data_IF_937832660060
#
_entry.id   IF_937832660060
#
_cell.length_a   1.000
_cell.length_b   1.000
_cell.length_c   1.000
_cell.angle_alpha   90.00
_cell.angle_beta   90.00
_cell.angle_gamma   90.00
#
_symmetry.space_group_name_H-M   'P 1'
#
loop_
_entity.id
_entity.type
_entity.pdbx_description
1 polymer ?
#
# COMPACT_ATOMS: atom_id res chain seq x y z
N UNK A 1 11.30 4.86 12.62
CA UNK A 1 10.58 4.05 11.67
C UNK A 1 10.40 4.62 10.57
N UNK A 2 9.00 5.50 10.48
CA UNK A 2 8.41 5.77 9.00
C UNK A 2 9.41 5.91 8.04
N UNK A 3 11.08 7.04 8.26
CA UNK A 3 11.78 7.38 7.93
C UNK A 3 12.76 5.97 7.13
N UNK A 4 12.81 4.67 7.99
CA UNK A 4 13.28 3.99 7.35
C UNK A 4 13.07 3.11 6.52
N UNK A 5 11.30 2.79 6.52
CA UNK A 5 11.01 2.41 5.84
C UNK A 5 10.30 2.84 4.75
N UNK A 6 10.28 4.38 4.56
CA UNK A 6 10.27 5.59 3.17
C UNK A 6 11.22 5.23 2.48
N UNK A 7 12.55 5.16 2.98
CA UNK A 7 14.06 6.22 2.42
C UNK A 7 15.09 4.83 2.11
N UNK A 8 14.63 3.59 2.57
CA UNK A 8 15.57 2.19 2.42
C UNK A 8 15.14 1.28 2.03
N UNK A 9 15.98 0.76 0.85
CA UNK A 9 15.86 -0.33 0.37
C UNK A 9 17.05 -1.22 0.26
N UNK A 10 17.12 -2.09 -0.60
CA UNK A 10 18.40 -2.99 -0.97
C UNK A 10 19.38 -2.49 -1.79
N UNK A 11 18.53 -1.05 -2.16
CA UNK A 11 19.81 -0.35 -2.83
C UNK A 11 20.30 1.33 -2.37
N UNK A 12 19.33 1.49 -1.69
CA UNK A 12 19.40 2.54 -0.85
C UNK A 12 19.57 2.89 0.63
N UNK A 13 20.31 3.34 1.32
CA UNK A 13 20.37 3.66 2.95
C UNK A 13 20.34 5.11 3.54
N UNK A 14 19.91 5.43 4.37
CA UNK A 14 19.56 6.58 4.85
C UNK A 14 20.77 6.77 5.98
N UNK A 15 21.57 8.06 5.68
CA UNK A 15 22.33 8.31 6.97
C UNK A 15 21.85 8.95 7.94
N UNK A 16 22.21 9.59 9.37
CA UNK A 16 22.15 9.76 10.54
C UNK A 16 21.82 11.53 10.36
N UNK A 17 22.10 12.19 9.27
CA UNK A 17 21.50 13.48 9.10
C UNK A 17 20.41 13.48 8.25
N UNK A 18 20.29 12.64 6.80
CA UNK A 18 18.85 12.60 6.72
C UNK A 18 17.90 12.11 7.73
N UNK A 19 18.31 11.49 8.43
CA UNK A 19 17.11 10.67 9.54
C UNK A 19 16.80 12.61 10.54
N UNK A 20 18.07 13.18 10.85
CA UNK A 20 17.48 14.42 11.44
C UNK A 20 16.88 15.57 10.81
N UNK A 21 17.58 15.34 9.47
CA UNK A 21 16.28 16.30 8.48
C UNK A 21 15.11 15.99 8.28
N UNK A 22 14.74 14.65 8.45
CA UNK A 22 13.40 14.10 7.99
C UNK A 22 12.65 14.57 9.19
N UNK A 23 13.21 14.25 10.37
CA UNK A 23 12.49 14.65 11.82
C UNK A 23 12.33 15.93 11.61
N UNK A 24 13.04 16.93 11.48
CA UNK A 24 12.93 18.12 11.52
C UNK A 24 12.00 19.26 10.45
N UNK A 25 11.29 17.98 9.35
CA UNK A 25 10.26 18.45 8.63
C UNK A 25 9.02 17.98 8.94
N UNK A 26 9.36 17.28 10.30
CA UNK A 26 8.08 16.71 10.70
C UNK A 26 8.08 17.85 12.40
N UNK A 27 8.66 18.95 12.29
CA UNK A 27 8.84 19.66 13.85
C UNK A 27 9.28 18.98 15.40
N UNK A 28 10.19 17.86 14.78
CA UNK A 28 10.98 17.22 15.96
C UNK A 28 12.35 17.66 15.83
N UNK A 29 12.59 17.77 16.51
CA UNK A 29 14.80 18.27 17.17
C UNK A 29 14.84 17.00 17.43
N UNK A 30 16.08 16.80 16.93
CA UNK A 30 16.42 15.02 17.52
C UNK A 30 18.33 15.61 17.10
N UNK A 31 19.07 15.05 18.51
CA UNK A 31 20.65 14.88 18.09
C UNK A 31 20.76 13.75 17.47
N UNK A 32 21.78 13.75 17.12
CA UNK A 32 22.42 13.02 16.86
C UNK A 32 22.62 11.23 17.38
N UNK A 33 23.17 11.49 18.55
CA UNK A 33 23.63 11.15 19.92
C UNK A 33 22.05 9.77 20.12
N UNK A 34 20.85 10.52 20.21
CA UNK A 34 19.72 10.32 20.23
C UNK A 34 19.11 9.16 19.14
N UNK A 35 19.74 9.76 17.82
CA UNK A 35 19.33 8.89 17.12
C UNK A 35 20.05 7.36 17.22
N UNK A 36 21.17 7.22 17.14
CA UNK A 36 21.73 6.26 17.48
C UNK A 36 21.17 5.11 18.88
N UNK A 37 20.61 6.03 19.85
CA UNK A 37 19.99 5.26 20.72
C UNK A 37 18.85 4.71 20.19
N UNK A 38 18.20 5.62 19.17
CA UNK A 38 16.84 4.97 19.21
C UNK A 38 16.97 3.87 18.34
N UNK A 39 17.90 3.86 16.79
CA UNK A 39 18.35 3.08 15.88
C UNK A 39 18.82 1.77 17.12
N UNK A 40 19.36 1.44 18.11
CA UNK A 40 19.69 0.50 19.39
C UNK A 40 18.13 -0.32 19.62
N UNK A 41 17.30 0.89 20.18
CA UNK A 41 16.17 0.36 20.64
C UNK A 41 14.97 -0.78 20.04
N UNK A 42 15.46 0.31 18.22
CA UNK A 42 14.37 -0.82 17.69
C UNK A 42 15.05 -1.93 17.04
N UNK A 43 16.21 -1.92 16.77
CA UNK A 43 17.37 -3.54 16.69
C UNK A 43 16.75 -4.33 18.11
N UNK A 44 16.63 -4.02 19.23
CA UNK A 44 16.66 -4.75 20.31
C UNK A 44 14.91 -4.90 20.47
N UNK A 45 14.20 -4.03 19.81
CA UNK A 45 12.63 -4.54 19.59
C UNK A 45 11.97 -5.99 18.47
N UNK A 46 13.18 -5.91 17.45
CA UNK A 46 13.47 -7.21 16.63
C UNK A 46 13.50 -6.84 15.44
N UNK A 47 13.81 -5.52 15.18
CA UNK A 47 13.49 -4.85 13.71
C UNK A 47 15.04 -4.77 12.96
N UNK A 48 15.09 -5.62 11.43
CA UNK A 48 16.52 -6.09 11.04
C UNK A 48 16.61 -4.59 10.18
N UNK A 49 17.77 -3.81 11.37
CA UNK A 49 18.12 -2.85 10.42
C UNK A 49 19.53 -3.25 10.58
N UNK A 50 20.37 -2.68 9.50
CA UNK A 50 21.79 -2.99 9.23
C UNK A 50 22.07 -1.58 9.27
N UNK A 51 23.47 -1.93 9.45
CA UNK A 51 24.19 -0.52 10.10
C UNK A 51 25.26 -0.83 8.82
N UNK A 52 25.17 0.41 7.98
CA UNK A 52 26.33 0.25 6.67
C UNK A 52 27.26 1.22 7.12
N UNK A 53 28.59 0.45 6.78
CA UNK A 53 30.10 1.12 7.13
C UNK A 53 30.49 1.71 5.97
N UNK A 54 31.08 3.01 6.07
CA UNK A 54 31.82 3.17 4.87
C UNK A 54 31.31 4.92 4.45
N UNK A 55 32.27 5.43 3.01
CA UNK A 55 32.00 6.70 2.80
C UNK A 55 30.25 7.23 2.35
N UNK A 56 29.43 6.21 2.70
CA UNK A 56 28.35 6.27 2.33
C UNK A 56 27.46 5.12 3.69
N UNK A 57 28.41 5.49 4.71
CA UNK A 57 27.45 4.91 6.13
C UNK A 57 26.30 5.14 6.37
N UNK A 58 25.41 4.43 7.02
CA UNK A 58 23.59 4.38 7.03
C UNK A 58 22.75 3.68 7.69
N UNK A 59 21.87 3.67 7.47
CA UNK A 59 20.85 2.33 7.86
C UNK A 59 20.05 1.86 7.08
N UNK A 60 19.80 0.49 7.12
CA UNK A 60 19.02 0.21 5.71
C UNK A 60 17.87 -0.66 6.65
N UNK A 61 16.65 -0.65 6.36
CA UNK A 61 15.49 -1.53 6.92
C UNK A 61 15.84 -2.74 6.23
N UNK A 62 16.22 -4.14 6.48
CA UNK A 62 16.30 -5.40 5.61
C UNK A 62 14.51 -5.97 5.57
N UNK A 63 14.32 -6.20 6.86
CA UNK A 63 13.11 -6.94 7.02
C UNK A 63 11.68 -6.05 6.89
N UNK A 64 11.00 -6.08 5.68
CA UNK A 64 9.50 -5.36 5.72
C UNK A 64 8.40 -6.47 5.34
N UNK A 65 6.90 -6.56 5.84
CA UNK A 65 6.20 -6.63 5.87
C UNK A 65 6.11 -7.46 4.25
N UNK A 66 6.07 -7.06 3.54
CA UNK A 66 5.75 -7.47 2.18
C UNK A 66 7.10 -7.40 1.25
N UNK A 67 7.44 -8.35 0.60
CA UNK A 67 8.73 -7.95 -0.62
C UNK A 67 7.99 -7.25 -2.02
N UNK A 68 8.80 -6.45 -2.70
CA UNK A 68 8.33 -5.87 -3.62
C UNK A 68 7.47 -6.76 -4.28
N UNK A 69 8.10 -8.05 -4.96
CA UNK A 69 7.64 -9.10 -5.65
C UNK A 69 5.96 -9.40 -5.24
N UNK A 70 5.79 -9.21 -4.25
CA UNK A 70 4.40 -9.55 -3.18
C UNK A 70 3.34 -8.48 -3.38
N UNK A 71 4.36 -7.64 -3.61
CA UNK A 71 3.21 -6.13 -3.72
C UNK A 71 3.02 -5.72 -5.28
N UNK A 72 4.04 -6.06 -6.17
CA UNK A 72 3.43 -5.99 -7.47
C UNK A 72 2.10 -7.04 -7.68
N UNK A 73 2.08 -8.25 -7.33
CA UNK A 73 0.99 -9.16 -7.57
C UNK A 73 0.32 -8.64 -6.71
N UNK A 74 0.04 -7.92 -5.86
CA UNK A 74 -0.86 -7.33 -5.04
C UNK A 74 -1.51 -5.88 -6.06
N UNK A 75 -1.24 -5.42 -6.20
CA UNK A 75 -1.30 -4.07 -7.70
C UNK A 75 -2.16 -4.99 -8.56
N UNK A 76 -1.40 -5.84 -9.26
CA UNK A 76 -1.91 -6.37 -10.14
C UNK A 76 -3.16 -7.19 -9.95
N UNK A 77 -3.73 -7.69 -8.82
CA UNK A 77 -4.86 -8.50 -8.27
C UNK A 77 -5.43 -7.15 -8.23
N UNK A 78 -5.68 -6.19 -7.70
CA UNK A 78 -6.26 -4.63 -7.87
C UNK A 78 -6.99 -4.29 -8.82
N UNK A 79 -5.74 -4.19 -9.97
CA UNK A 79 -6.11 -3.71 -11.26
C UNK A 79 -6.93 -4.64 -12.14
N UNK A 80 -6.70 -5.56 -11.52
CA UNK A 80 -7.35 -6.98 -12.58
C UNK A 80 -8.49 -7.06 -12.24
N UNK A 81 -8.89 -6.76 -11.00
CA UNK A 81 -10.46 -6.88 -10.77
C UNK A 81 -11.55 -5.58 -11.15
N UNK A 82 -12.58 -6.81 -11.90
CA UNK A 82 -13.76 -6.05 -12.52
C UNK A 82 -14.74 -5.03 -11.49
N UNK A 83 -14.52 -5.65 -10.09
CA UNK A 83 -15.30 -5.60 -8.66
C UNK A 83 -15.10 -4.11 -8.39
N UNK A 84 -14.01 -3.51 -8.66
CA UNK A 84 -13.24 -2.64 -7.44
C UNK A 84 -12.90 -1.19 -8.64
N UNK A 85 -14.31 -0.02 -8.63
CA UNK A 85 -13.62 1.52 -9.49
C UNK A 85 -12.68 1.84 -9.40
N UNK A 86 -12.59 2.32 -10.34
CA UNK A 86 -10.84 2.88 -11.03
C UNK A 86 -10.64 3.86 -9.87
N UNK A 87 -11.54 4.58 -9.41
CA UNK A 87 -11.21 5.10 -8.35
C UNK A 87 -10.82 4.61 -6.96
N UNK A 88 -11.62 3.65 -6.39
CA UNK A 88 -11.20 2.79 -5.69
C UNK A 88 -9.65 1.78 -5.33
N UNK A 89 -9.69 1.46 -6.54
CA UNK A 89 -8.48 1.07 -7.16
C UNK A 89 -6.95 1.44 -6.84
N UNK A 90 -7.03 3.18 -7.73
CA UNK A 90 -5.99 4.18 -7.47
C UNK A 90 -6.02 4.36 -5.57
N UNK A 91 -6.86 4.60 -4.87
CA UNK A 91 -6.91 4.79 -3.11
C UNK A 91 -6.09 2.78 -3.11
N UNK A 92 -6.38 2.51 -3.26
CA UNK A 92 -6.01 0.73 -2.42
C UNK A 92 -4.61 0.90 -3.04
N UNK A 93 -3.50 1.21 -4.22
CA UNK A 93 -2.63 1.23 -4.84
C UNK A 93 -1.65 1.94 -4.12
N UNK A 94 -2.25 3.18 -3.80
CA UNK A 94 -1.63 4.24 -2.75
C UNK A 94 -1.85 4.08 -1.75
N UNK A 95 -2.05 3.11 -0.83
CA UNK A 95 -2.28 2.70 0.66
C UNK A 95 -0.57 1.46 0.21
N UNK A 96 -1.18 0.44 -0.58
CA UNK A 96 0.13 -0.56 -1.34
C UNK A 96 1.25 -0.11 -1.70
N UNK A 97 1.56 1.62 -1.91
CA UNK A 97 2.59 2.27 -2.42
C UNK A 97 3.75 2.48 -0.70
N UNK A 98 2.37 2.59 0.20
CA UNK A 98 2.92 3.54 1.74
C UNK A 98 3.91 1.87 2.28
N UNK A 99 3.89 0.73 1.84
CA UNK A 99 4.33 -0.27 2.62
C UNK A 99 5.66 -0.44 2.23
N UNK A 100 6.32 -0.05 1.00
CA UNK A 100 7.68 -0.13 0.52
C UNK A 100 8.34 1.09 0.18
N UNK A 101 9.64 1.54 -0.20
CA UNK A 101 10.22 2.30 -0.42
C UNK A 101 10.09 3.20 -1.38
N UNK A 102 10.09 4.86 -1.29
CA UNK A 102 9.52 5.90 -2.23
C UNK A 102 10.34 5.15 -3.81
N UNK A 103 11.42 4.65 -3.77
CA UNK A 103 12.30 4.16 -4.96
C UNK A 103 11.31 3.29 -5.36
N UNK A 104 11.05 2.36 -4.91
CA UNK A 104 10.21 1.33 -5.39
C UNK A 104 9.12 1.45 -5.55
N UNK A 105 8.26 2.20 -4.82
CA UNK A 105 6.83 2.64 -5.33
C UNK A 105 6.68 2.96 -6.75
N UNK A 106 7.69 3.73 -7.40
CA UNK A 106 7.98 4.94 -8.61
C UNK A 106 7.80 3.14 -9.16
N UNK A 107 7.92 2.34 -9.12
CA UNK A 107 7.99 1.06 -9.77
C UNK A 107 6.96 0.43 -10.15
N UNK A 108 6.04 0.71 -8.89
CA UNK A 108 4.33 -0.04 -8.97
C UNK A 108 3.90 1.04 -9.63
N UNK A 109 3.62 1.95 -9.60
CA UNK A 109 2.90 3.15 -9.88
C UNK A 109 3.21 3.40 -11.35
N UNK A 110 4.98 2.31 -12.30
CA UNK A 110 4.35 2.36 -13.74
C UNK A 110 3.56 1.36 -13.87
N UNK A 111 3.54 0.31 -13.43
CA UNK A 111 2.37 -1.18 -13.55
C UNK A 111 1.15 -0.51 -13.90
N UNK A 112 0.92 0.69 -13.27
CA UNK A 112 -0.55 0.83 -13.14
C UNK A 112 -1.66 1.62 -14.79
N UNK A 113 -0.55 2.19 -15.40
CA UNK A 113 -0.84 2.61 -16.53
C UNK A 113 -1.10 2.43 -17.98
N UNK A 114 -0.97 0.58 -17.59
CA UNK A 114 -1.38 -0.06 -19.09
C UNK A 114 -2.41 -1.08 -19.12
N UNK A 115 -3.16 -0.71 -18.13
CA UNK A 115 -4.51 -1.53 -18.55
C UNK A 115 -5.72 -0.72 -18.45
N UNK A 116 -6.24 -0.22 -19.60
CA UNK A 116 -7.66 0.19 -19.95
C UNK A 116 -8.63 -1.05 -19.41
N UNK A 117 -8.15 -1.22 -18.67
CA UNK A 117 -9.66 -2.91 -18.26
C UNK A 117 -11.07 -1.94 -17.52
N UNK A 118 -12.28 -2.31 -18.54
CA UNK A 118 -13.75 -1.91 -18.05
C UNK A 118 -14.12 -2.35 -16.64
N UNK A 119 -13.41 -1.54 -15.61
CA UNK A 119 -13.99 -1.41 -14.32
C UNK A 119 -15.36 -1.28 -14.35
N UNK A 120 -15.86 -2.04 -13.04
CA UNK A 120 -16.97 -1.23 -12.67
C UNK A 120 -17.51 0.29 -11.92
N UNK A 121 -18.39 0.95 -12.09
CA UNK A 121 -18.64 2.51 -11.98
C UNK A 121 -19.44 2.25 -10.64
N UNK A 122 -19.84 1.06 -10.48
CA UNK A 122 -20.91 0.83 -9.16
C UNK A 122 -19.91 0.72 -7.79
N UNK A 123 -19.55 1.97 -6.87
CA UNK A 123 -18.36 1.93 -5.82
C UNK A 123 -19.69 1.35 -4.80
N UNK A 124 -20.32 0.79 -4.02
CA UNK A 124 -21.39 -0.09 -3.82
C UNK A 124 -21.58 -1.20 -3.43
N UNK A 125 -20.32 -1.94 -4.60
CA UNK A 125 -20.27 -3.59 -5.18
C UNK A 125 -19.25 -3.72 -3.84
N UNK A 126 -17.94 -2.92 -3.63
CA UNK A 126 -16.99 -3.01 -2.59
C UNK A 126 -17.80 -3.74 -1.51
N UNK A 127 -18.81 -2.57 -0.93
CA UNK A 127 -19.38 -2.81 0.65
C UNK A 127 -20.71 -4.09 0.79
N UNK A 128 -21.02 -4.17 -0.75
CA UNK A 128 -22.14 -5.43 -0.53
C UNK A 128 -21.07 -6.45 -0.65
N UNK A 129 -20.12 -6.61 -1.08
CA UNK A 129 -18.97 -8.01 -1.01
C UNK A 129 -18.75 -8.17 0.50
N UNK A 130 -18.58 -7.30 0.99
CA UNK A 130 -18.23 -7.40 2.85
C UNK A 130 -19.25 -7.70 3.41
N UNK A 131 -20.84 -7.22 2.95
CA UNK A 131 -21.87 -7.56 3.81
C UNK A 131 -22.40 -9.34 3.43
N UNK A 132 -21.47 -9.39 2.16
CA UNK A 132 -22.14 -11.05 1.88
C UNK A 132 -21.22 -12.03 2.62
N UNK A 133 -19.56 -11.63 2.94
CA UNK A 133 -18.68 -12.46 3.42
C UNK A 133 -19.49 -12.21 5.17
N UNK A 134 -19.69 -11.08 5.64
CA UNK A 134 -20.69 -11.47 7.03
C UNK A 134 -21.39 -12.10 7.09
N UNK A 135 -22.27 -12.31 6.21
CA UNK A 135 -23.90 -12.94 6.11
C UNK A 135 -23.62 -14.32 6.27
N UNK A 136 -22.33 -14.87 5.43
CA UNK A 136 -21.75 -16.11 5.30
C UNK A 136 -21.34 -16.60 6.63
N UNK A 137 -20.57 -15.86 7.21
CA UNK A 137 -20.11 -16.09 8.22
C UNK A 137 -20.79 -16.29 9.69
N UNK A 138 -21.96 -15.12 9.61
CA UNK A 138 -22.90 -15.69 10.60
C UNK A 138 -23.68 -16.47 10.04
N UNK A 139 -24.13 -17.30 9.42
CA UNK A 139 -25.24 -18.03 8.53
C UNK A 139 -26.33 -17.08 8.42
N UNK A 140 -26.57 -16.21 8.13
CA UNK A 140 -27.30 -15.62 8.26
C UNK A 140 -28.56 -15.05 6.41
N UNK A 141 -29.49 -14.73 6.20
CA UNK A 141 -29.79 -14.55 5.04
C UNK A 141 -30.13 -13.12 4.56
N UNK A 142 -29.32 -13.08 3.69
CA UNK A 142 -29.82 -11.54 3.20
C UNK A 142 -30.92 -11.34 2.02
N UNK A 143 -31.79 -10.44 2.61
CA UNK A 143 -32.64 -9.46 1.57
C UNK A 143 -31.83 -9.21 0.33
N UNK A 144 -32.28 -9.63 -1.09
CA UNK A 144 -31.88 -9.39 -2.41
C UNK A 144 -33.03 -8.34 -3.15
N UNK A 145 -33.06 -7.29 -3.08
CA UNK A 145 -33.74 -5.97 -4.30
C UNK A 145 -33.48 -6.45 -5.73
N UNK A 146 -34.22 -7.33 -6.02
CA UNK A 146 -34.01 -7.13 -7.75
C UNK A 146 -34.93 -6.00 -8.12
N UNK A 147 -34.20 -5.40 -9.10
CA UNK A 147 -34.35 -4.01 -9.75
C UNK A 147 -34.28 -4.56 -11.37
N UNK A 148 -35.49 -5.37 -11.63
CA UNK A 148 -35.94 -5.32 -13.62
C UNK A 148 -35.86 -4.67 -14.35
N UNK A 149 -35.28 -4.13 -14.62
CA UNK A 149 -35.20 -3.50 -15.99
C UNK A 149 -35.86 -3.68 -17.06
N UNK A 150 -36.88 -3.74 -17.40
CA UNK A 150 -37.89 -3.83 -18.21
C UNK A 150 -37.44 -3.58 -19.83
N UNK A 151 -36.47 -4.46 -20.27
CA UNK A 151 -36.55 -3.86 -21.86
C UNK A 151 -37.57 -3.88 -22.56
N UNK A 152 -38.03 -2.09 -22.72
CA UNK A 152 -38.82 -2.05 -23.56
C UNK A 152 -38.85 -2.41 -25.36
N UNK A 153 -39.14 -3.98 -25.45
CA UNK A 153 -39.37 -4.07 -26.43
C UNK A 153 -40.63 -3.29 -27.25
N UNK A 154 -39.99 -2.46 -28.14
CA UNK A 154 -40.68 -1.72 -28.95
C UNK A 154 -41.46 -2.95 -29.92
N UNK A 155 -42.57 -3.36 -29.73
CA UNK A 155 -43.20 -4.11 -30.94
C UNK A 155 -43.50 -3.11 -32.56
N UNK A 156 -42.74 -3.61 -33.22
CA UNK A 156 -43.19 -3.05 -34.76
C UNK A 156 -44.78 -4.10 -34.94
N UNK A 157 -45.68 -3.16 -35.26
CA UNK A 157 -46.60 -3.89 -36.06
C UNK A 157 -45.90 -3.18 -37.40
#
# INVERSE_FOLDING_TARGET
MQCLTEKTDAEHSVTTQEIIDYLALQGINAERKSIYTDIDLLIDYGMDIVKNSGRSGGYTLVSRQFELAELKLLVDAVQSSKFITTKKSRDLIGKLETLCSKYEAGQLHRQVVVTNRNKTVNENIYYNVDIIYNAIAENVKIPVSYTHLRAHETLRH
#
